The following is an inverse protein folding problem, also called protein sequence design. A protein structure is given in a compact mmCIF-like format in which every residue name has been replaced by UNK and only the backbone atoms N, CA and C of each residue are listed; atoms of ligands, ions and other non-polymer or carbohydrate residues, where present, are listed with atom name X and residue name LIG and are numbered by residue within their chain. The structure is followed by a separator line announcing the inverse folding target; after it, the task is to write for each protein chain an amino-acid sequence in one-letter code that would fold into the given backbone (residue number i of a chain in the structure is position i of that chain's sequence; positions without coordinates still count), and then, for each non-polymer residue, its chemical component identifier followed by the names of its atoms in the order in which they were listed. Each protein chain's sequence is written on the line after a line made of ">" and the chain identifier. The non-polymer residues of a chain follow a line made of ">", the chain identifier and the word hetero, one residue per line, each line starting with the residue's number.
data_IF_656932691146
#
_entry.id   IF_656932691146
#
_cell.length_a   1.000
_cell.length_b   1.000
_cell.length_c   1.000
_cell.angle_alpha   90.00
_cell.angle_beta   90.00
_cell.angle_gamma   90.00
#
_symmetry.space_group_name_H-M   'P 1'
#
loop_
_entity.id
_entity.type
_entity.pdbx_description
1 polymer ?
#
# COMPACT_ATOMS: atom_id res chain seq x y z
N UNK A 1 7.63 0.10 19.80
CA UNK A 1 6.89 -1.19 20.12
C UNK A 1 6.48 -1.79 19.00
N UNK A 2 6.63 -2.87 18.82
CA UNK A 2 6.22 -3.58 17.99
C UNK A 2 4.74 -4.75 17.95
N UNK A 3 3.87 -3.73 17.60
CA UNK A 3 2.61 -4.07 17.61
C UNK A 3 2.50 -4.71 16.21
N UNK A 4 0.95 -5.83 16.09
CA UNK A 4 1.16 -6.18 14.68
C UNK A 4 -0.88 -5.83 14.41
N UNK A 5 -1.26 -5.58 13.08
CA UNK A 5 -2.54 -5.46 13.18
C UNK A 5 -3.11 -6.88 13.35
N UNK A 6 -3.14 -7.67 12.61
CA UNK A 6 -3.58 -9.25 13.00
C UNK A 6 -3.01 -10.30 13.36
N UNK A 7 -2.59 -11.42 14.11
CA UNK A 7 -2.17 -12.39 14.15
C UNK A 7 -1.61 -13.08 13.11
N UNK A 8 -2.53 -13.44 12.17
CA UNK A 8 -1.89 -14.12 10.54
C UNK A 8 -1.05 -13.59 9.89
N UNK A 9 -0.94 -12.22 10.02
CA UNK A 9 0.07 -10.73 8.84
C UNK A 9 -0.74 -11.46 7.90
N UNK A 10 -2.52 -11.06 7.49
CA UNK A 10 -3.09 -10.95 6.38
C UNK A 10 -3.51 -9.18 6.58
N UNK A 11 -3.13 -8.58 6.90
CA UNK A 11 -3.37 -7.12 7.40
C UNK A 11 -2.18 -6.54 7.27
N UNK A 12 -1.76 -5.54 6.28
CA UNK A 12 -0.54 -4.86 5.90
C UNK A 12 -0.68 -3.51 6.88
N UNK A 13 -1.85 -2.39 6.37
CA UNK A 13 -2.39 -1.39 7.11
C UNK A 13 -3.76 -1.43 7.13
N UNK A 14 -4.16 -0.03 7.91
CA UNK A 14 -5.34 0.31 8.01
C UNK A 14 -5.53 1.52 8.17
N UNK A 15 -6.66 1.96 7.56
CA UNK A 15 -7.07 3.46 7.83
C UNK A 15 -8.32 3.68 9.09
N UNK A 16 -8.24 4.89 9.82
CA UNK A 16 -9.53 4.62 10.82
C UNK A 16 -10.39 6.03 10.43
N UNK A 17 -11.27 5.65 9.77
CA UNK A 17 -12.34 6.87 9.73
C UNK A 17 -13.52 7.39 10.59
N UNK A 18 -13.20 6.78 11.70
CA UNK A 18 -13.76 7.26 13.12
C UNK A 18 -12.95 7.16 14.03
N UNK A 19 -13.19 7.51 15.09
CA UNK A 19 -12.62 7.80 16.80
C UNK A 19 -13.47 5.82 16.87
N UNK A 20 -12.07 5.36 17.49
CA UNK A 20 -12.68 3.93 17.64
C UNK A 20 -11.29 2.95 18.80
N UNK A 21 -11.46 1.66 19.21
CA UNK A 21 -10.59 1.24 20.07
C UNK A 21 -9.93 0.02 19.23
N UNK A 22 -8.94 0.00 18.78
CA UNK A 22 -8.62 -1.25 17.85
C UNK A 22 -7.76 -2.43 18.76
N UNK A 23 -7.99 -3.68 18.72
CA UNK A 23 -7.22 -4.79 19.20
C UNK A 23 -6.00 -4.78 18.19
N UNK A 24 -4.83 -4.61 18.58
CA UNK A 24 -3.72 -5.14 18.33
C UNK A 24 -2.75 -6.29 18.94
N UNK A 25 -2.12 -7.34 18.29
CA UNK A 25 -1.42 -8.10 18.66
C UNK A 25 -0.33 -7.82 19.19
N UNK A 26 0.18 -7.62 20.66
CA UNK A 26 1.81 -7.78 20.91
C UNK A 26 3.03 -8.97 20.39
N UNK A 27 3.64 -8.33 19.44
CA UNK A 27 4.68 -9.46 18.99
C UNK A 27 5.44 -10.61 20.43
N UNK A 28 6.01 -9.79 21.57
CA UNK A 28 6.79 -10.33 22.35
C UNK A 28 5.60 -10.88 23.62
N UNK A 29 4.55 -10.81 23.91
CA UNK A 29 3.91 -11.24 24.68
C UNK A 29 2.66 -11.81 24.99
N UNK A 30 2.38 -12.43 23.77
CA UNK A 30 1.38 -12.94 23.29
C UNK A 30 -0.22 -12.75 24.11
N UNK A 31 -0.38 -11.63 23.37
CA UNK A 31 -1.40 -10.72 24.06
C UNK A 31 -2.21 -9.65 22.82
N UNK A 32 -3.51 -9.61 23.20
CA UNK A 32 -3.79 -8.34 22.66
C UNK A 32 -3.72 -6.86 23.67
N UNK A 33 -3.70 -5.89 22.49
CA UNK A 33 -3.71 -4.67 23.31
C UNK A 33 -4.89 -4.17 22.70
N UNK A 34 -5.61 -3.18 23.29
CA UNK A 34 -6.10 -2.20 23.32
C UNK A 34 -5.65 -0.94 23.09
N UNK A 35 -5.81 -0.12 21.84
CA UNK A 35 -5.07 1.13 21.00
C UNK A 35 -6.28 2.21 20.90
N UNK A 36 -6.60 3.11 21.79
CA UNK A 36 -7.76 4.64 21.72
C UNK A 36 -6.95 5.19 20.09
N UNK A 37 -7.48 4.75 18.90
CA UNK A 37 -7.01 5.59 17.83
C UNK A 37 -8.24 6.86 17.23
N UNK A 38 -7.72 7.98 17.03
CA UNK A 38 -8.13 8.91 16.39
C UNK A 38 -8.89 8.72 14.88
N UNK A 39 -9.93 9.07 14.36
CA UNK A 39 -10.26 9.64 12.85
C UNK A 39 -8.80 10.20 12.41
N UNK A 40 -8.80 9.56 11.29
CA UNK A 40 -7.30 9.82 9.76
C UNK A 40 -6.32 9.09 10.67
N UNK A 41 -6.04 7.82 11.56
CA UNK A 41 -5.39 7.44 11.92
C UNK A 41 -4.96 6.15 11.25
N UNK A 42 -3.72 5.85 10.66
CA UNK A 42 -2.74 4.99 9.88
C UNK A 42 -2.39 4.12 10.49
N UNK A 43 -2.56 2.58 10.92
CA UNK A 43 -1.84 1.98 11.64
C UNK A 43 -1.21 1.23 10.45
N UNK A 44 -0.02 1.02 10.58
CA UNK A 44 1.15 0.25 9.27
C UNK A 44 1.49 -0.94 10.39
N UNK A 45 1.10 -2.41 10.23
CA UNK A 45 2.00 -3.33 10.68
C UNK A 45 3.82 -3.36 10.41
N UNK A 46 3.66 -3.73 11.78
CA UNK A 46 5.14 -3.42 11.91
C UNK A 46 6.55 -4.71 11.18
N UNK A 47 5.63 -5.88 11.05
CA UNK A 47 6.17 -7.35 10.64
C UNK A 47 6.13 -6.52 8.50
N UNK A 48 5.48 -5.14 8.33
CA UNK A 48 5.68 -5.05 6.71
C UNK A 48 7.14 -4.68 6.43
N UNK A 49 7.60 -3.39 7.57
CA UNK A 49 8.96 -3.19 7.71
C UNK A 49 10.03 -3.99 7.55
N UNK A 50 9.89 -5.21 8.83
CA UNK A 50 11.00 -5.97 9.28
C UNK A 50 10.94 -7.18 8.24
N UNK A 51 9.80 -7.70 7.78
CA UNK A 51 10.30 -9.19 6.79
C UNK A 51 10.25 -8.53 4.96
N UNK A 52 9.56 -7.42 4.91
CA UNK A 52 9.78 -7.01 3.41
C UNK A 52 10.64 -6.03 2.80
N UNK A 53 10.07 -5.21 2.83
CA UNK A 53 11.47 -4.15 2.99
C UNK A 53 10.74 -2.06 3.38
N UNK A 54 11.42 -1.62 3.42
CA UNK A 54 10.92 -0.01 3.49
C UNK A 54 10.11 0.34 2.34
N UNK A 55 10.40 0.26 1.13
CA UNK A 55 9.42 0.39 -0.24
C UNK A 55 7.95 -0.11 -0.10
N UNK A 56 7.58 -1.64 0.70
CA UNK A 56 6.29 -2.24 1.05
C UNK A 56 5.54 -1.18 1.89
N UNK A 57 6.33 -0.88 2.98
CA UNK A 57 6.01 -0.22 3.67
C UNK A 57 5.31 1.10 3.34
N UNK A 58 6.48 2.03 2.62
CA UNK A 58 6.09 3.33 1.54
C UNK A 58 4.77 3.16 0.94
N UNK A 59 4.84 1.73 0.07
CA UNK A 59 3.66 1.48 -0.60
C UNK A 59 2.38 1.51 -0.07
N UNK A 60 2.16 1.03 1.56
CA UNK A 60 1.20 0.67 2.24
C UNK A 60 0.77 2.31 2.69
N UNK A 61 1.48 2.99 3.35
CA UNK A 61 1.63 4.17 3.55
C UNK A 61 0.44 5.03 2.74
N UNK A 62 1.22 5.16 1.30
CA UNK A 62 0.78 5.43 0.28
C UNK A 62 -0.68 5.48 -0.41
N UNK A 63 -0.82 3.48 -0.09
CA UNK A 63 -2.35 3.26 -0.24
C UNK A 63 -3.20 3.84 0.81
N UNK A 64 -3.23 3.75 2.19
CA UNK A 64 -4.45 3.92 3.12
C UNK A 64 -4.34 5.70 3.02
N UNK A 65 -3.11 6.46 2.71
CA UNK A 65 -3.64 7.65 2.60
C UNK A 65 -4.67 8.22 1.16
N UNK A 66 -4.55 7.28 0.30
CA UNK A 66 -5.25 7.43 -1.00
C UNK A 66 -6.54 6.92 -0.34
N UNK A 67 -6.71 5.70 0.54
CA UNK A 67 -8.28 5.33 1.13
C UNK A 67 -8.60 6.82 2.06
N UNK A 68 -7.85 7.60 2.29
CA UNK A 68 -7.89 8.77 3.31
C UNK A 68 -8.55 9.80 2.44
N UNK A 69 -8.02 10.04 1.52
CA UNK A 69 -8.46 11.34 0.52
C UNK A 69 -9.47 11.20 -0.21
N UNK A 70 -10.11 9.87 -0.84
CA UNK A 70 -10.62 9.47 -1.36
C UNK A 70 -11.82 8.99 -0.99
N UNK A 71 -12.01 8.23 0.20
CA UNK A 71 -13.17 7.07 0.64
C UNK A 71 -13.59 7.36 1.61
N UNK A 72 -12.70 8.85 2.43
CA UNK A 72 -13.43 8.74 3.46
C UNK A 72 -15.10 9.76 3.58
N UNK A 73 -15.55 10.08 2.73
CA UNK A 73 -16.89 10.32 1.92
C UNK A 73 -17.66 9.48 1.96
N UNK A 74 -17.10 8.34 1.47
CA UNK A 74 -18.26 7.07 1.10
C UNK A 74 -18.37 6.63 2.25
N UNK A 75 -17.21 6.75 3.36
CA UNK A 75 -17.64 5.92 4.82
C UNK A 75 -18.88 6.95 5.87
N UNK A 76 -18.38 8.12 5.54
CA UNK A 76 -19.50 8.94 5.89
C UNK A 76 -20.94 8.96 5.65
N UNK A 77 -21.17 8.62 4.47
CA UNK A 77 -22.53 8.35 3.65
C UNK A 77 -22.99 6.99 3.82
N UNK A 78 -22.10 6.24 4.53
CA UNK A 78 -22.82 4.97 4.85
C UNK A 78 -22.93 5.03 6.26
N UNK A 79 -22.31 5.58 6.87
CA UNK A 79 -22.66 6.03 8.15
C UNK A 79 -24.13 6.87 8.39
N UNK A 80 -24.47 7.57 7.72
CA UNK A 80 -25.38 8.30 7.56
C UNK A 80 -26.70 7.56 7.14
N UNK A 81 -26.08 6.79 6.08
CA UNK A 81 -27.80 6.22 5.46
C UNK A 81 -28.06 4.88 5.85
N UNK A 82 -26.96 4.14 6.68
CA UNK A 82 -27.18 2.78 6.93
C UNK A 82 -27.13 2.83 8.16
N UNK A 83 -26.70 3.65 8.97
CA UNK A 83 -26.16 3.68 10.52
C UNK A 83 -25.23 2.62 10.77
N UNK A 84 -24.59 2.00 9.80
CA UNK A 84 -23.60 1.12 10.05
C UNK A 84 -22.30 2.17 9.96
N UNK A 85 -21.68 2.14 11.00
CA UNK A 85 -20.37 2.57 11.97
C UNK A 85 -19.18 1.84 11.20
N UNK A 86 -18.86 2.66 10.39
CA UNK A 86 -17.56 2.07 9.47
C UNK A 86 -16.11 3.03 10.10
N UNK A 87 -15.98 2.34 10.73
CA UNK A 87 -14.85 2.31 11.47
C UNK A 87 -13.13 2.32 10.87
N UNK A 88 -12.86 1.16 10.35
CA UNK A 88 -11.55 1.16 9.34
C UNK A 88 -11.51 0.80 7.96
N UNK A 89 -10.69 0.99 7.23
CA UNK A 89 -10.47 -0.14 6.51
C UNK A 89 -9.44 -0.60 6.28
N UNK A 90 -8.70 -1.94 5.86
CA UNK A 90 -7.67 -2.44 5.53
C UNK A 90 -7.23 -3.42 4.56
N UNK A 91 -6.01 -2.68 4.11
CA UNK A 91 -5.03 -3.56 3.46
C UNK A 91 -4.78 -4.70 3.52
N UNK A 92 -5.36 -5.29 2.84
CA UNK A 92 -5.29 -6.93 2.83
C UNK A 92 -3.78 -7.24 2.27
N UNK A 93 -3.16 -8.79 2.59
CA UNK A 93 -2.01 -8.97 2.16
C UNK A 93 -2.21 -9.61 0.65
N UNK A 94 -2.93 -10.41 0.29
CA UNK A 94 -3.50 -10.90 -0.70
C UNK A 94 -4.83 -10.45 -1.28
N UNK A 95 -5.54 -9.95 -2.81
CA UNK A 95 -6.19 -9.37 -2.87
C UNK A 95 -6.08 -10.31 -4.38
N UNK A 96 -7.44 -10.97 -3.74
CA UNK A 96 -8.49 -11.17 -5.46
C UNK A 96 -9.36 -10.32 -6.27
N UNK A 97 -9.29 -9.89 -7.00
CA UNK A 97 -9.82 -9.09 -8.10
C UNK A 97 -11.40 -9.89 -9.02
N UNK A 98 -12.29 -9.82 -9.02
CA UNK A 98 -13.20 -10.10 -10.08
C UNK A 98 -12.87 -10.52 -11.27
N UNK A 99 -13.21 -11.33 -12.22
CA UNK A 99 -12.92 -11.42 -13.37
C UNK A 99 -13.85 -9.86 -13.95
N UNK A 100 -13.47 -10.12 -15.71
CA UNK A 100 -14.10 -8.49 -16.74
C UNK A 100 -15.79 -8.74 -16.27
N UNK A 101 -16.60 -9.78 -15.99
CA UNK A 101 -17.53 -10.07 -16.31
C UNK A 101 -18.55 -10.03 -14.84
N UNK A 102 -17.51 -9.89 -14.12
CA UNK A 102 -18.51 -10.36 -12.71
C UNK A 102 -18.38 -8.84 -12.00
N UNK A 103 -19.39 -9.09 -11.11
CA UNK A 103 -20.00 -7.74 -9.98
C UNK A 103 -18.95 -7.80 -9.28
N UNK A 104 -18.44 -6.39 -9.21
CA UNK A 104 -17.31 -5.85 -8.38
C UNK A 104 -18.07 -5.17 -7.12
N UNK A 105 -17.99 -5.74 -5.68
CA UNK A 105 -18.01 -4.95 -4.80
C UNK A 105 -17.83 -3.51 -4.55
N UNK A 106 -18.23 -2.93 -3.50
CA UNK A 106 -17.52 -1.35 -3.44
C UNK A 106 -16.13 -1.62 -2.97
N UNK A 107 -16.17 -2.23 -2.14
CA UNK A 107 -14.78 -2.54 -0.99
C UNK A 107 -13.47 -3.02 -2.48
N UNK A 108 -13.85 -3.79 -2.86
CA UNK A 108 -13.04 -4.70 -3.87
C UNK A 108 -12.45 -3.49 -5.30
N UNK A 109 -13.95 -2.37 -5.39
CA UNK A 109 -13.18 -1.20 -6.35
C UNK A 109 -12.20 -0.10 -5.33
N UNK A 110 -12.26 -0.16 -4.23
CA UNK A 110 -11.58 1.11 -3.11
C UNK A 110 -10.38 0.11 -3.40
N UNK A 111 -10.42 -1.14 -2.68
CA UNK A 111 -8.87 -1.81 -3.17
C UNK A 111 -7.73 -1.70 -4.20
N UNK A 112 -8.73 -1.83 -5.58
CA UNK A 112 -8.29 -1.45 -6.64
C UNK A 112 -7.53 -0.36 -6.89
N UNK A 113 -8.45 0.68 -6.61
CA UNK A 113 -7.69 2.05 -6.72
C UNK A 113 -6.90 2.70 -6.14
N UNK A 114 -6.49 1.81 -4.81
CA UNK A 114 -5.76 2.37 -3.80
C UNK A 114 -4.45 1.45 -4.46
N UNK A 115 -4.42 0.30 -4.94
CA UNK A 115 -3.62 -0.55 -5.23
C UNK A 115 -2.73 0.51 -6.36
N UNK A 116 -3.72 0.95 -7.33
CA UNK A 116 -3.44 1.58 -8.49
C UNK A 116 -2.95 2.96 -8.27
N UNK A 117 -3.32 3.61 -7.29
CA UNK A 117 -3.06 4.99 -7.47
C UNK A 117 -1.18 5.24 -6.07
N UNK A 118 -1.75 4.14 -5.46
CA UNK A 118 0.09 4.24 -4.27
C UNK A 118 1.01 4.64 -5.03
N UNK A 119 1.68 3.11 -5.87
CA UNK A 119 2.85 3.37 -6.87
C UNK A 119 3.15 4.86 -7.80
N UNK A 120 2.02 5.13 -8.22
CA UNK A 120 1.50 6.67 -8.98
C UNK A 120 2.04 7.70 -7.92
N UNK A 121 1.67 8.01 -6.81
CA UNK A 121 1.80 8.91 -5.57
C UNK A 121 3.49 8.76 -5.56
N UNK A 122 3.80 7.44 -4.96
CA UNK A 122 5.46 7.35 -4.89
C UNK A 122 6.51 7.73 -5.83
N UNK A 123 5.68 7.73 -7.29
CA UNK A 123 6.65 7.61 -8.05
C UNK A 123 6.16 8.87 -9.69
N UNK A 124 6.20 9.84 -8.94
CA UNK A 124 5.39 10.83 -9.91
C UNK A 124 6.19 10.60 -11.70
N UNK A 125 4.92 10.93 -12.58
CA UNK A 125 5.16 10.52 -13.56
C UNK A 125 6.13 11.40 -14.77
N UNK A 126 6.40 11.86 -14.48
CA UNK A 126 7.68 13.05 -14.88
C UNK A 126 9.00 12.88 -14.09
N UNK A 127 9.14 12.47 -12.91
CA UNK A 127 10.23 11.97 -12.08
C UNK A 127 10.86 10.98 -12.69
N UNK A 128 9.50 10.17 -12.75
CA UNK A 128 9.82 8.78 -13.16
C UNK A 128 10.89 8.53 -14.91
N UNK A 129 9.63 8.85 -15.33
CA UNK A 129 10.45 9.13 -17.33
C UNK A 129 11.82 9.84 -16.84
N UNK A 130 12.13 10.86 -16.32
CA UNK A 130 13.60 11.16 -16.45
C UNK A 130 14.42 10.34 -16.18
N UNK A 131 14.24 9.70 -14.84
CA UNK A 131 14.75 8.60 -14.13
C UNK A 131 15.15 7.84 -14.96
N UNK A 132 14.63 7.09 -15.29
CA UNK A 132 14.66 6.02 -16.47
C UNK A 132 15.39 6.30 -17.40
N UNK A 133 15.16 7.19 -18.26
CA UNK A 133 16.17 7.99 -19.56
C UNK A 133 17.34 7.77 -18.72
N UNK A 134 17.84 8.11 -17.30
CA UNK A 134 19.39 8.75 -17.04
C UNK A 134 19.76 7.06 -16.94
N UNK A 135 19.17 6.13 -16.28
CA UNK A 135 19.12 4.82 -16.14
C UNK A 135 19.26 4.02 -17.63
N UNK A 136 18.98 4.62 -18.37
CA UNK A 136 19.13 4.17 -20.09
C UNK A 136 20.20 4.03 -20.39
N UNK A 137 20.61 5.45 -20.80
CA UNK A 137 21.67 5.47 -20.94
C UNK A 137 23.18 5.26 -19.74
N UNK A 138 23.20 5.15 -18.16
CA UNK A 138 23.88 4.77 -17.27
C UNK A 138 24.21 3.13 -17.80
N UNK A 139 23.33 2.47 -18.44
CA UNK A 139 23.59 1.19 -18.67
C UNK A 139 23.69 1.14 -19.68
N UNK A 140 24.10 1.52 -21.20
CA UNK A 140 23.49 1.86 -22.25
C UNK A 140 22.53 0.42 -23.10
N UNK A 141 21.34 0.84 -22.53
CA UNK A 141 20.54 -0.19 -22.42
C UNK A 141 20.65 -0.47 -24.58
N UNK A 142 20.41 0.73 -25.42
CA UNK A 142 20.57 0.50 -26.48
C UNK A 142 21.54 -0.50 -26.91
N UNK A 143 22.66 -0.66 -26.48
CA UNK A 143 23.75 -1.31 -27.47
C UNK A 143 23.83 -3.14 -26.52
N UNK A 144 23.35 -2.61 -24.95
CA UNK A 144 23.37 -3.98 -24.24
C UNK A 144 22.98 -5.36 -25.05
N UNK A 145 23.59 -6.39 -25.43
CA UNK A 145 23.18 -7.87 -25.61
C UNK A 145 22.26 -8.72 -24.59
N UNK A 146 21.91 -7.99 -23.48
CA UNK A 146 21.34 -8.79 -22.23
C UNK A 146 20.90 -7.83 -21.49
N UNK A 147 19.43 -7.71 -22.52
CA UNK A 147 18.45 -6.78 -22.41
C UNK A 147 17.72 -7.27 -20.76
N UNK A 148 17.33 -7.67 -20.56
CA UNK A 148 16.79 -8.44 -19.33
C UNK A 148 17.23 -8.35 -17.84
N UNK A 149 18.29 -8.83 -18.37
CA UNK A 149 19.45 -8.41 -16.85
C UNK A 149 19.62 -6.58 -16.94
N UNK A 150 19.98 -5.84 -17.59
CA UNK A 150 20.40 -4.68 -17.76
C UNK A 150 18.58 -3.86 -17.10
N UNK A 151 17.56 -4.36 -17.34
CA UNK A 151 16.32 -3.70 -16.97
C UNK A 151 15.74 -4.06 -15.59
N UNK A 152 16.35 -4.93 -15.46
CA UNK A 152 16.80 -5.89 -13.64
C UNK A 152 17.05 -4.94 -12.94
N UNK A 153 18.77 -4.50 -13.37
CA UNK A 153 19.27 -3.00 -12.48
C UNK A 153 18.97 -2.02 -12.72
N UNK A 154 17.94 -1.64 -13.92
CA UNK A 154 17.55 -0.20 -13.85
C UNK A 154 16.11 -0.37 -12.68
N UNK A 155 15.37 -1.62 -12.72
CA UNK A 155 14.24 -1.68 -11.94
C UNK A 155 14.99 -1.62 -10.34
N UNK A 156 16.06 -2.11 -10.16
CA UNK A 156 16.46 -2.42 -8.99
C UNK A 156 16.94 -0.75 -8.27
N UNK A 157 17.59 0.02 -9.24
CA UNK A 157 17.79 1.28 -9.08
C UNK A 157 16.92 2.46 -9.03
N UNK A 158 15.54 1.71 -9.55
CA UNK A 158 14.44 3.09 -9.51
C UNK A 158 13.50 2.52 -8.08
N UNK A 159 13.86 1.21 -7.74
CA UNK A 159 13.10 1.09 -6.52
C UNK A 159 14.12 1.60 -5.66
N UNK A 160 15.51 2.06 -5.75
CA UNK A 160 16.06 2.38 -4.55
C UNK A 160 15.88 3.96 -4.51
N UNK A 161 15.80 4.56 -5.72
CA UNK A 161 15.81 6.10 -5.74
C UNK A 161 13.81 6.21 -5.13
N UNK A 162 13.20 5.85 -5.81
CA UNK A 162 12.13 6.27 -4.96
C UNK A 162 11.39 5.57 -3.73
N UNK A 163 12.56 4.64 -3.22
CA UNK A 163 12.01 4.18 -2.15
C UNK A 163 10.88 2.94 -2.31
N UNK A 164 10.44 2.37 -3.11
CA UNK A 164 9.61 1.82 -3.19
C UNK A 164 9.62 -0.06 -3.17
N UNK A 165 9.29 -0.43 -3.73
CA UNK A 165 9.52 -2.08 -4.07
C UNK A 165 9.64 -2.45 -5.21
N UNK A 166 10.88 -3.01 -5.85
CA UNK A 166 10.96 -3.39 -7.01
C UNK A 166 9.61 -3.83 -8.27
N UNK A 167 8.91 -4.62 -7.82
CA UNK A 167 8.04 -4.77 -8.39
C UNK A 167 6.86 -3.60 -8.64
N UNK A 168 7.01 -2.87 -7.55
CA UNK A 168 6.21 -1.78 -7.68
C UNK A 168 6.98 -0.56 -9.01
N UNK A 169 7.81 -0.36 -9.22
CA UNK A 169 9.09 -0.19 -9.89
C UNK A 169 8.65 -0.65 -11.20
N UNK A 170 8.83 -1.67 -11.61
CA UNK A 170 8.04 -2.62 -12.66
C UNK A 170 7.01 -2.27 -13.19
N UNK A 171 5.73 -2.50 -12.39
CA UNK A 171 4.17 -2.04 -12.59
C UNK A 171 4.36 -0.64 -13.61
N UNK A 172 5.09 0.34 -12.64
CA UNK A 172 5.19 2.30 -12.75
C UNK A 172 5.35 1.92 -14.40
#
# INVERSE_FOLDING_TARGET
>A
QGHRITSDFSILGEICFSDSTVKLQDIFKCGEKEVTVTRGTILIDAYTYWQRNQGATNNTIAHEVYHWYRHRLYAAIKQILRNEKFIAHRCPLNITYPGKNEKWSDEQRMEWQANNIAPRILMPLKTFRMKVNELYLKYDYENTPLKIVTLTCIADDLAKFFKVSRQSALIR
#
